data_IF_960175760724
#
_entry.id   IF_960175760724
#
_cell.length_a   1.000
_cell.length_b   1.000
_cell.length_c   1.000
_cell.angle_alpha   90.00
_cell.angle_beta   90.00
_cell.angle_gamma   90.00
#
_symmetry.space_group_name_H-M   'P 1'
#
loop_
_entity.id
_entity.type
_entity.pdbx_description
1 polymer ?
#
# COMPACT_ATOMS: atom_id res chain seq x y z
N UNK A 1 1.79 -46.20 32.47
CA UNK A 1 2.90 -44.56 32.64
C UNK A 1 2.83 -44.61 31.00
N UNK A 2 2.34 -45.44 29.99
CA UNK A 2 2.62 -45.16 28.68
C UNK A 2 1.41 -44.50 27.91
N UNK A 3 0.01 -44.36 28.55
CA UNK A 3 -0.90 -43.69 27.88
C UNK A 3 -0.97 -42.20 28.47
N UNK A 4 -0.25 -41.61 29.14
CA UNK A 4 -0.62 -40.20 29.80
C UNK A 4 0.62 -39.52 28.99
N UNK A 5 1.72 -40.05 28.39
CA UNK A 5 2.66 -39.48 27.74
C UNK A 5 2.28 -39.04 25.99
N UNK A 6 1.35 -40.06 25.82
CA UNK A 6 0.65 -39.49 24.30
C UNK A 6 -0.40 -38.24 24.42
N UNK A 7 -0.58 -38.35 25.54
CA UNK A 7 -1.81 -37.05 25.67
C UNK A 7 -1.26 -35.35 26.20
N UNK A 8 0.22 -35.60 26.47
CA UNK A 8 1.15 -34.45 26.44
C UNK A 8 2.17 -33.76 25.17
N UNK A 9 1.82 -34.67 23.83
CA UNK A 9 2.28 -34.26 22.77
C UNK A 9 1.38 -33.95 21.90
N UNK A 10 -0.14 -34.19 22.25
CA UNK A 10 -0.79 -33.36 21.36
C UNK A 10 -0.96 -32.16 21.82
N UNK A 11 -1.06 -31.62 23.05
CA UNK A 11 -1.06 -30.30 23.04
C UNK A 11 -0.39 -29.48 22.76
N UNK A 12 0.80 -29.33 22.11
CA UNK A 12 2.21 -28.11 21.61
C UNK A 12 2.18 -28.18 20.10
N UNK A 13 1.08 -28.39 18.85
CA UNK A 13 0.86 -28.14 17.74
C UNK A 13 -0.14 -27.21 17.43
N UNK A 14 -1.19 -26.43 18.52
CA UNK A 14 -2.05 -25.12 17.99
C UNK A 14 -1.38 -23.86 18.22
N UNK A 15 -0.41 -23.53 18.56
CA UNK A 15 0.03 -22.00 18.38
C UNK A 15 0.90 -21.33 17.59
N UNK A 16 0.87 -21.80 15.81
CA UNK A 16 1.19 -20.84 14.99
C UNK A 16 0.41 -19.35 15.04
N UNK A 17 0.84 -18.44 15.59
CA UNK A 17 0.23 -17.46 15.44
C UNK A 17 0.56 -16.97 14.52
N UNK A 18 -0.23 -16.49 13.52
CA UNK A 18 -0.36 -16.09 12.10
C UNK A 18 -0.07 -14.60 12.79
N UNK A 19 1.53 -14.32 12.52
CA UNK A 19 1.85 -12.70 12.90
C UNK A 19 1.49 -12.48 11.51
N UNK A 20 0.81 -11.22 11.30
CA UNK A 20 0.59 -10.32 10.28
C UNK A 20 1.86 -9.65 9.68
N UNK A 21 2.82 -10.61 8.68
CA UNK A 21 4.03 -10.20 8.32
C UNK A 21 4.36 -8.68 7.70
N UNK A 22 4.43 -7.35 7.64
CA UNK A 22 4.57 -6.51 6.56
C UNK A 22 5.37 -6.81 5.74
N UNK A 23 5.17 -7.16 4.33
CA UNK A 23 5.80 -7.41 3.26
C UNK A 23 5.58 -6.37 2.96
N UNK A 24 7.09 -6.30 2.21
CA UNK A 24 7.48 -5.29 1.58
C UNK A 24 7.60 -5.31 -0.15
N UNK A 25 6.92 -4.65 -0.76
CA UNK A 25 7.25 -4.37 -2.55
C UNK A 25 8.16 -4.01 -2.57
N UNK A 26 9.23 -4.97 -3.29
CA UNK A 26 10.20 -4.43 -3.69
C UNK A 26 10.41 -4.11 -5.32
N UNK A 27 9.24 -3.86 -6.26
CA UNK A 27 9.11 -3.76 -7.66
C UNK A 27 9.30 -2.25 -7.35
N UNK A 28 9.21 -1.61 -6.19
CA UNK A 28 9.14 0.02 -6.35
C UNK A 28 10.38 0.41 -6.63
N UNK A 29 11.62 -0.17 -6.50
CA UNK A 29 13.08 -0.20 -6.91
C UNK A 29 13.01 0.02 -8.29
N UNK A 30 12.25 -0.63 -8.69
CA UNK A 30 12.35 -0.50 -10.30
C UNK A 30 11.65 0.42 -10.94
N UNK A 31 10.25 1.69 -10.09
CA UNK A 31 9.76 2.53 -10.98
C UNK A 31 10.49 3.81 -9.88
N UNK A 32 11.45 3.66 -8.98
CA UNK A 32 11.48 4.88 -8.42
C UNK A 32 10.67 5.28 -7.07
N UNK A 33 9.48 4.94 -7.30
CA UNK A 33 8.63 5.29 -6.05
C UNK A 33 9.07 5.33 -4.58
N UNK A 34 8.53 6.03 -4.55
CA UNK A 34 8.45 6.76 -2.77
C UNK A 34 7.72 5.61 -2.05
N UNK A 35 6.71 5.27 -2.40
CA UNK A 35 5.84 4.35 -1.55
C UNK A 35 4.85 3.35 -2.59
N UNK A 36 4.67 2.25 -1.85
CA UNK A 36 3.43 1.69 -2.63
C UNK A 36 2.70 1.23 -1.75
N UNK A 37 1.36 0.90 -1.86
CA UNK A 37 0.67 1.53 -3.43
C UNK A 37 0.50 2.56 -3.25
N UNK A 38 0.84 3.56 -4.41
CA UNK A 38 0.74 4.69 -4.94
C UNK A 38 -0.26 5.47 -4.14
N UNK A 39 0.01 7.04 -3.65
CA UNK A 39 -1.38 7.92 -3.07
C UNK A 39 -2.17 8.20 -4.37
N UNK A 40 -3.27 9.02 -4.43
CA UNK A 40 -4.42 9.52 -5.00
C UNK A 40 -3.51 10.97 -5.67
N UNK A 41 -3.80 11.24 -7.07
CA UNK A 41 -3.23 12.42 -7.15
C UNK A 41 -4.28 12.81 -8.70
N UNK A 42 -4.42 14.10 -8.73
CA UNK A 42 -5.42 14.67 -9.76
C UNK A 42 -5.41 13.94 -10.78
N UNK A 43 -4.01 13.39 -11.30
CA UNK A 43 -3.46 12.80 -12.60
C UNK A 43 -3.50 11.09 -12.45
N UNK A 44 -3.80 10.83 -11.23
CA UNK A 44 -3.91 9.70 -11.21
C UNK A 44 -4.85 9.40 -10.01
N UNK A 45 -6.19 9.27 -10.41
CA UNK A 45 -7.24 9.33 -9.59
C UNK A 45 -7.64 7.92 -9.06
N UNK A 46 -6.76 7.16 -9.03
CA UNK A 46 -7.54 5.57 -8.49
C UNK A 46 -6.90 5.86 -6.88
N UNK A 47 -7.62 4.95 -5.96
CA UNK A 47 -7.05 4.25 -4.65
C UNK A 47 -6.59 3.41 -4.74
N UNK A 48 -5.53 2.53 -4.78
CA UNK A 48 -4.53 1.49 -5.18
C UNK A 48 -4.71 0.92 -3.60
N UNK A 49 -4.80 1.63 -2.20
CA UNK A 49 -4.91 0.25 -1.19
C UNK A 49 -6.11 -0.39 -1.50
N UNK A 50 -6.34 -2.13 -1.05
CA UNK A 50 -7.40 -2.69 -0.55
C UNK A 50 -8.98 -1.57 0.48
N UNK A 51 -9.94 -2.09 -0.28
CA UNK A 51 -10.93 -1.50 0.45
C UNK A 51 -11.05 -2.13 1.92
N UNK A 52 -11.40 -1.89 3.52
CA UNK A 52 -11.71 -2.42 4.29
C UNK A 52 -13.35 -2.35 4.87
N UNK A 53 -13.72 -3.57 5.17
CA UNK A 53 -14.96 -4.05 5.25
C UNK A 53 -15.05 -4.02 6.48
N UNK A 54 -16.65 -3.48 7.09
CA UNK A 54 -17.02 -3.68 8.52
C UNK A 54 -17.12 -5.14 8.54
N UNK A 55 -16.61 -5.18 9.88
CA UNK A 55 -16.65 -6.61 10.37
C UNK A 55 -15.53 -7.56 9.60
N UNK A 56 -15.25 -7.23 9.03
CA UNK A 56 -14.04 -7.93 8.14
C UNK A 56 -12.69 -8.24 8.48
N UNK A 57 -11.63 -8.69 8.45
CA UNK A 57 -9.99 -8.57 8.79
C UNK A 57 -9.79 -7.82 7.37
N UNK A 58 -8.89 -6.93 7.84
CA UNK A 58 -8.21 -5.86 6.86
C UNK A 58 -6.64 -5.83 6.77
N UNK A 59 -5.95 -6.07 6.13
CA UNK A 59 -4.65 -6.21 6.01
C UNK A 59 -3.90 -5.61 4.96
N UNK A 60 -3.19 -4.36 5.44
CA UNK A 60 -2.39 -3.43 4.19
C UNK A 60 -1.12 -3.21 4.43
N UNK A 61 0.11 -3.59 3.46
CA UNK A 61 1.60 -3.04 3.45
C UNK A 61 1.68 -1.77 2.82
N UNK A 62 2.21 -1.10 3.42
CA UNK A 62 2.39 0.23 2.77
C UNK A 62 4.37 -0.08 2.88
N UNK A 63 4.66 0.00 2.13
CA UNK A 63 6.07 -0.03 1.52
C UNK A 63 6.47 1.65 0.82
N UNK A 64 7.53 2.01 2.27
CA UNK A 64 8.35 3.11 1.96
C UNK A 64 9.42 3.29 1.32
N UNK A 65 10.00 3.73 -0.01
CA UNK A 65 11.57 3.58 -0.54
C UNK A 65 12.11 5.21 -0.22
N UNK A 66 13.13 4.34 1.11
CA UNK A 66 14.03 5.96 1.74
C UNK A 66 15.08 5.64 0.60
N UNK A 67 15.04 7.57 0.22
CA UNK A 67 15.87 7.81 -0.51
C UNK A 67 17.18 8.39 0.44
N UNK A 68 18.13 8.38 -0.35
CA UNK A 68 19.27 8.93 0.69
C UNK A 68 19.30 11.05 0.71
N UNK A 69 18.42 11.42 -0.39
CA UNK A 69 18.12 12.51 -0.35
C UNK A 69 16.79 13.00 -0.26
N UNK A 70 15.99 13.86 0.46
CA UNK A 70 14.98 14.38 -0.17
C UNK A 70 15.09 16.21 -0.61
N UNK A 71 14.34 15.76 -1.70
CA UNK A 71 14.34 17.28 -2.65
C UNK A 71 12.38 18.31 -2.19
N UNK A 72 12.29 19.11 -2.67
CA UNK A 72 10.89 19.48 -2.50
C UNK A 72 10.13 19.64 -1.25
N UNK A 73 11.28 19.75 -0.03
CA UNK A 73 10.10 19.90 1.04
C UNK A 73 9.78 21.45 1.44
N UNK A 74 8.87 21.69 1.25
CA UNK A 74 8.03 23.59 1.62
C UNK A 74 9.40 24.16 2.39
N UNK A 75 9.39 25.44 1.65
CA UNK A 75 10.70 25.80 3.15
C UNK A 75 12.16 25.20 3.46
N UNK A 76 12.71 24.25 2.20
CA UNK A 76 13.93 23.99 2.52
C UNK A 76 13.87 24.14 0.80
N UNK A 77 15.55 24.74 0.58
CA UNK A 77 15.32 25.18 -0.97
C UNK A 77 16.62 24.82 -1.24
N UNK A 78 16.92 23.74 -0.50
CA UNK A 78 18.43 22.61 -1.00
C UNK A 78 17.85 20.78 -0.95
N UNK A 79 18.08 20.12 -1.59
CA UNK A 79 18.26 18.69 -1.27
C UNK A 79 19.10 18.54 0.05
N UNK A 80 17.97 17.86 0.82
CA UNK A 80 18.63 17.54 2.29
C UNK A 80 19.16 16.01 2.20
N UNK A 81 20.38 15.90 2.53
CA UNK A 81 20.66 14.30 3.00
C UNK A 81 20.03 13.73 3.92
N UNK A 82 19.47 12.49 4.18
CA UNK A 82 18.63 11.81 5.25
C UNK A 82 19.80 10.79 5.46
N UNK A 83 19.65 10.33 6.58
CA UNK A 83 20.13 9.18 7.89
C UNK A 83 18.92 8.22 8.17
N UNK A 84 17.67 8.76 8.23
CA UNK A 84 16.57 7.81 8.09
C UNK A 84 15.25 8.47 8.46
N UNK A 85 14.41 8.04 8.32
CA UNK A 85 12.96 8.10 8.17
C UNK A 85 12.54 7.53 9.50
N UNK A 86 11.39 8.24 10.82
CA UNK A 86 11.05 7.16 11.49
C UNK A 86 9.51 7.65 11.58
N UNK A 87 8.74 6.99 12.05
CA UNK A 87 7.45 7.31 12.28
C UNK A 87 6.97 6.97 13.56
N UNK A 88 6.76 7.58 13.97
CA UNK A 88 6.44 7.38 15.88
C UNK A 88 4.80 6.48 15.87
N UNK A 89 5.48 5.07 16.79
CA UNK A 89 4.98 3.73 17.00
C UNK A 89 3.94 4.01 17.47
N UNK A 90 3.21 5.30 17.50
CA UNK A 90 1.19 4.91 18.13
C UNK A 90 1.48 6.54 17.62
N UNK A 91 -0.45 6.93 17.14
CA UNK A 91 -0.73 8.02 16.96
C UNK A 91 0.03 8.73 15.67
N UNK A 92 0.65 7.97 14.88
CA UNK A 92 1.17 8.72 13.81
C UNK A 92 0.47 8.63 12.12
N UNK A 93 -0.28 7.76 12.37
CA UNK A 93 -1.76 8.06 11.51
C UNK A 93 -2.81 8.56 11.73
N UNK A 94 -3.12 9.74 10.93
CA UNK A 94 -3.97 10.26 11.39
C UNK A 94 -5.77 10.15 10.58
N UNK A 95 -6.46 10.03 10.81
CA UNK A 95 -8.06 9.34 10.16
C UNK A 95 -8.40 8.10 9.75
N UNK A 96 -7.26 7.31 10.33
CA UNK A 96 -7.27 6.02 10.20
C UNK A 96 -8.82 5.41 10.57
N UNK A 97 -9.53 4.58 9.89
CA UNK A 97 -10.47 4.09 10.20
C UNK A 97 -10.62 3.39 11.85
N UNK A 98 -11.50 3.68 12.30
CA UNK A 98 -12.08 2.90 13.71
C UNK A 98 -11.64 1.67 13.61
N UNK A 99 -11.34 0.65 14.61
CA UNK A 99 -10.83 -0.55 14.22
C UNK A 99 -9.70 -0.84 13.73
N UNK A 100 -9.01 -0.25 13.17
CA UNK A 100 -7.48 -0.20 12.20
C UNK A 100 -6.94 0.24 13.24
N UNK A 101 -5.32 -0.43 13.14
CA UNK A 101 -4.16 0.11 13.53
C UNK A 101 -2.86 0.06 12.84
N UNK A 102 -1.76 0.34 12.88
CA UNK A 102 -0.42 -0.22 12.04
C UNK A 102 0.55 -0.71 13.43
N UNK A 103 1.29 -1.54 12.35
CA UNK A 103 2.62 -2.14 12.84
C UNK A 103 3.96 -1.51 11.51
N UNK A 104 4.92 -1.69 12.38
CA UNK A 104 6.45 -1.08 11.30
C UNK A 104 6.75 -2.34 11.39
N UNK A 105 8.27 -2.90 10.15
CA UNK A 105 8.48 -3.58 10.02
C UNK A 105 10.15 -2.69 9.49
N UNK A 106 10.96 -2.36 10.30
CA UNK A 106 11.26 -3.15 11.48
C UNK A 106 10.22 -2.04 12.58
N UNK A 107 10.42 -2.93 13.48
CA UNK A 107 8.86 -2.50 14.87
C UNK A 107 9.37 -1.09 16.06
N UNK A 108 10.35 -0.56 15.54
CA UNK A 108 10.83 0.65 15.94
C UNK A 108 10.48 2.15 14.73
N UNK A 109 9.85 1.30 13.86
CA UNK A 109 9.60 2.18 13.31
C UNK A 109 10.44 3.35 12.56
N UNK A 110 12.09 2.90 12.47
CA UNK A 110 12.94 3.62 11.75
C UNK A 110 13.55 3.07 10.87
N UNK A 111 13.58 3.54 9.55
CA UNK A 111 13.93 3.39 8.27
C UNK A 111 15.21 3.81 7.68
N UNK A 112 16.25 3.36 7.75
CA UNK A 112 17.52 3.94 7.44
C UNK A 112 17.37 4.45 5.62
N UNK A 113 18.31 5.53 5.92
CA UNK A 113 18.32 5.76 3.89
C UNK A 113 18.61 4.71 2.94
N UNK A 114 18.20 4.30 2.07
CA UNK A 114 18.39 2.96 0.87
C UNK A 114 17.84 1.83 1.10
N UNK A 115 17.63 1.91 2.24
CA UNK A 115 16.26 0.73 2.76
C UNK A 115 14.71 0.95 2.28
N UNK A 116 14.47 -0.10 2.36
CA UNK A 116 12.82 -0.42 2.38
C UNK A 116 12.11 -0.63 3.72
N UNK A 117 11.53 0.29 4.03
CA UNK A 117 10.68 0.79 4.94
C UNK A 117 9.16 0.25 4.58
N UNK A 118 8.57 -0.93 5.88
CA UNK A 118 7.15 -1.04 5.27
C UNK A 118 5.43 -0.92 7.04
N UNK A 119 5.14 -0.03 6.70
CA UNK A 119 4.00 -0.16 7.55
C UNK A 119 2.96 -0.69 7.34
N UNK A 120 2.19 -1.96 7.99
CA UNK A 120 0.87 -2.80 8.00
C UNK A 120 0.24 -2.06 8.57
N UNK A 121 -1.19 -1.89 7.86
CA UNK A 121 -2.25 -1.67 8.44
C UNK A 121 -2.74 -2.74 8.23
N UNK A 122 -3.64 -2.88 9.54
CA UNK A 122 -4.45 -4.20 10.29
C UNK A 122 -5.25 -3.72 11.16
N UNK A 123 -6.61 -4.70 11.02
CA UNK A 123 -7.62 -4.64 12.59
C UNK A 123 -9.35 -5.10 11.83
N UNK A 124 -9.54 -5.09 12.48
CA UNK A 124 -10.98 -5.05 11.93
C UNK A 124 -11.83 -3.51 11.88
N UNK A 125 -12.37 -2.84 10.58
CA UNK A 125 -12.78 -1.78 11.11
C UNK A 125 -14.48 -1.88 11.36
N UNK A 126 -14.95 -0.65 12.22
CA UNK A 126 -16.07 -0.65 12.77
C UNK A 126 -16.78 0.56 12.37
N UNK A 127 -15.99 1.66 11.54
CA UNK A 127 -16.20 2.87 11.50
C UNK A 127 -17.87 2.65 10.36
N UNK A 128 -17.79 3.71 10.08
CA UNK A 128 -19.44 4.01 8.70
C UNK A 128 -18.79 3.56 7.49
N UNK A 129 -19.57 3.31 6.54
CA UNK A 129 -18.81 3.64 4.66
C UNK A 129 -18.71 5.10 4.39
N UNK A 130 -17.12 4.73 4.14
CA UNK A 130 -16.69 5.79 3.93
C UNK A 130 -15.40 6.08 3.48
N UNK A 131 -15.10 7.00 2.75
CA UNK A 131 -13.60 7.16 2.00
C UNK A 131 -12.84 7.82 2.97
N UNK A 132 -11.69 7.62 4.00
CA UNK A 132 -10.97 8.31 5.04
C UNK A 132 -9.58 8.43 4.42
N UNK A 133 -9.36 9.75 4.19
CA UNK A 133 -8.06 10.16 3.91
C UNK A 133 -6.91 10.29 4.90
N UNK A 134 -6.04 9.62 4.67
CA UNK A 134 -5.16 9.25 5.21
C UNK A 134 -3.68 10.05 5.48
N UNK A 135 -3.38 10.73 6.64
CA UNK A 135 -1.98 11.94 6.76
C UNK A 135 -1.52 10.62 7.76
N UNK A 136 -0.20 10.42 7.58
CA UNK A 136 1.12 9.54 8.00
C UNK A 136 1.95 10.79 8.45
N UNK A 137 2.16 11.24 9.37
CA UNK A 137 3.37 12.12 10.14
C UNK A 137 4.98 11.10 10.25
N UNK A 138 5.49 11.92 9.27
CA UNK A 138 6.61 11.17 9.25
C UNK A 138 7.78 12.39 9.62
N UNK A 139 9.39 12.23 10.78
CA UNK A 139 10.11 13.01 11.23
C UNK A 139 10.99 12.08 10.31
N UNK A 140 12.25 13.09 9.61
CA UNK A 140 13.19 13.12 9.22
C UNK A 140 14.51 13.63 9.74
N UNK A 141 15.86 12.49 10.18
CA UNK A 141 16.53 13.20 10.74
C UNK A 141 18.01 13.26 9.60
N UNK A 142 18.50 13.94 10.16
CA UNK A 142 19.65 14.37 8.56
C UNK A 142 21.02 14.76 9.21
N UNK A 143 22.08 15.02 8.83
CA UNK A 143 23.72 15.10 9.27
C UNK A 143 23.70 16.85 8.96
N UNK A 144 22.58 17.21 7.99
CA UNK A 144 22.47 18.56 8.26
C UNK A 144 22.12 19.59 9.07
N UNK A 145 21.36 18.01 9.54
CA UNK A 145 20.28 19.33 11.03
C UNK A 145 20.52 18.75 12.11
N UNK A 146 20.61 19.53 13.44
CA UNK A 146 21.30 18.87 15.00
C UNK A 146 19.75 18.78 15.47
N UNK A 147 17.88 18.81 14.97
CA UNK A 147 17.32 18.04 15.28
C UNK A 147 16.44 17.52 13.94
N UNK A 148 16.00 16.84 14.49
CA UNK A 148 14.93 16.11 13.36
C UNK A 148 13.92 17.04 12.89
N UNK A 149 13.76 16.67 11.29
CA UNK A 149 12.73 17.62 10.56
C UNK A 149 11.69 17.08 10.64
N UNK A 150 10.47 17.41 10.91
CA UNK A 150 9.19 17.41 11.06
C UNK A 150 8.31 17.17 12.51
N UNK A 151 6.89 16.82 12.62
CA UNK A 151 5.84 15.50 11.94
C UNK A 151 5.86 16.67 10.39
N UNK A 152 5.97 16.12 9.57
CA UNK A 152 5.34 15.82 8.43
C UNK A 152 4.43 15.00 8.05
N UNK A 153 3.58 15.80 7.36
CA UNK A 153 2.13 14.82 6.58
C UNK A 153 2.60 13.97 5.48
N UNK A 154 2.70 12.90 5.07
CA UNK A 154 2.62 12.19 3.79
C UNK A 154 1.51 11.89 3.43
N UNK A 155 0.95 12.02 2.49
CA UNK A 155 1.71 12.50 1.13
C UNK A 155 2.00 14.21 0.97
N UNK A 156 0.85 14.57 1.48
CA UNK A 156 0.43 16.31 0.94
C UNK A 156 1.81 17.10 1.23
N UNK A 157 3.26 16.50 2.00
CA UNK A 157 4.60 17.07 1.97
C UNK A 157 5.22 17.29 0.56
N UNK A 158 4.77 16.39 0.54
CA UNK A 158 5.74 15.70 -1.26
C UNK A 158 4.86 16.62 -2.57
N UNK A 159 3.23 16.33 -2.10
CA UNK A 159 2.59 17.07 -3.71
C UNK A 159 1.23 17.80 -2.83
N UNK A 160 0.95 18.69 -2.53
CA UNK A 160 0.19 18.98 -2.00
C UNK A 160 -0.93 18.61 -2.38
N UNK A 161 -1.62 17.80 -3.52
CA UNK A 161 -3.02 17.60 -3.82
C UNK A 161 -2.81 16.15 -3.92
N UNK A 162 -1.87 15.41 -3.74
CA UNK A 162 -1.88 14.21 -3.11
C UNK A 162 -2.91 13.65 -1.57
N UNK A 163 -3.51 12.54 -1.67
CA UNK A 163 -4.13 11.84 -0.70
C UNK A 163 -3.73 10.73 -0.87
N UNK A 164 -3.98 10.24 0.67
CA UNK A 164 -4.03 8.51 0.87
C UNK A 164 -5.43 7.87 1.35
N UNK A 165 -5.86 7.63 0.26
CA UNK A 165 -7.21 7.33 0.93
C UNK A 165 -7.61 5.58 1.57
N UNK A 166 -8.03 5.24 2.44
CA UNK A 166 -8.71 4.11 2.15
C UNK A 166 -10.09 3.71 2.31
N UNK A 167 -10.57 3.06 1.52
CA UNK A 167 -12.25 3.02 1.34
C UNK A 167 -12.96 1.64 2.70
N UNK A 168 -13.48 2.92 3.26
CA UNK A 168 -14.32 1.59 3.79
C UNK A 168 -15.83 1.18 3.07
N UNK A 169 -15.88 -0.24 3.13
CA UNK A 169 -17.36 -0.92 2.35
C UNK A 169 -18.16 -1.56 4.10
N UNK A 170 -19.29 -1.96 2.94
CA UNK A 170 -19.99 -2.36 3.99
C UNK A 170 -19.56 -4.14 3.56
N UNK A 171 -20.12 -5.14 4.90
CA UNK A 171 -19.56 -6.67 5.11
C UNK A 171 -20.09 -7.18 3.68
N UNK A 172 -19.15 -8.07 3.33
CA UNK A 172 -18.69 -8.90 2.02
C UNK A 172 -18.10 -8.01 0.38
N UNK A 173 -18.25 -6.41 0.70
CA UNK A 173 -17.81 -5.62 -0.58
C UNK A 173 -16.77 -5.54 -0.89
N UNK A 174 -15.66 -6.47 0.09
CA UNK A 174 -13.97 -6.29 -0.54
C UNK A 174 -13.25 -8.05 -0.56
N UNK A 175 -14.37 -8.37 -1.20
CA UNK A 175 -14.27 -9.73 -1.83
C UNK A 175 -14.42 -8.85 -3.13
N UNK A 176 -12.96 -8.25 -3.91
CA UNK A 176 -12.78 -7.91 -4.91
C UNK A 176 -13.00 -9.20 -5.87
N UNK A 177 -14.24 -9.68 -6.48
CA UNK A 177 -14.38 -10.52 -7.39
C UNK A 177 -13.15 -10.52 -8.28
N UNK A 178 -12.27 -11.51 -8.61
CA UNK A 178 -11.51 -12.14 -9.88
C UNK A 178 -12.29 -10.71 -10.78
N UNK A 179 -12.10 -10.03 -11.30
CA UNK A 179 -11.69 -9.14 -12.45
C UNK A 179 -11.18 -10.67 -13.54
N UNK A 180 -12.02 -11.13 -13.77
CA UNK A 180 -11.37 -12.17 -15.04
C UNK A 180 -11.48 -11.11 -16.05
N UNK A 181 -10.38 -10.79 -16.77
CA UNK A 181 -10.27 -10.09 -18.08
C UNK A 181 -11.18 -10.72 -18.93
N UNK A 182 -10.97 -12.35 -18.92
CA UNK A 182 -11.52 -13.21 -19.73
C UNK A 182 -12.89 -13.29 -20.30
N UNK A 183 -13.35 -12.73 -19.10
CA UNK A 183 -14.95 -12.81 -19.15
C UNK A 183 -15.43 -11.42 -19.59
N UNK A 184 -14.72 -10.38 -19.86
CA UNK A 184 -14.78 -9.02 -19.90
C UNK A 184 -14.17 -8.90 -21.17
N UNK A 185 -13.73 -9.12 -22.00
CA UNK A 185 -13.31 -9.46 -23.72
C UNK A 185 -13.81 -10.09 -24.27
N UNK A 186 -14.89 -10.01 -25.11
CA UNK A 186 -15.58 -11.30 -25.60
C UNK A 186 -14.96 -12.03 -26.69
N UNK A 187 -13.95 -11.40 -27.75
CA UNK A 187 -13.09 -11.54 -28.81
C UNK A 187 -11.81 -10.66 -28.60
N UNK A 188 -11.04 -11.11 -29.10
CA UNK A 188 -10.06 -10.67 -30.14
C UNK A 188 -9.59 -11.60 -31.08
N UNK A 189 -9.65 -10.81 -32.40
CA UNK A 189 -9.09 -11.20 -33.56
C UNK A 189 -8.48 -10.22 -34.56
N UNK A 190 -7.55 -10.85 -35.11
CA UNK A 190 -6.82 -10.13 -36.61
C UNK A 190 -7.21 -10.64 -37.97
N UNK A 191 -7.50 -9.39 -39.05
CA UNK A 191 -8.03 -9.59 -39.90
C UNK A 191 -7.19 -8.54 -40.76
N UNK A 192 -6.30 -9.32 -41.83
CA UNK A 192 -6.36 -10.71 -42.31
C UNK A 192 -5.43 -11.61 -40.91
N UNK A 193 -6.01 -13.12 -40.73
CA UNK A 193 -5.10 -13.85 -40.03
C UNK A 193 -4.83 -14.85 -40.71
N UNK A 194 -3.69 -15.62 -41.27
CA UNK A 194 -2.22 -15.12 -41.06
C UNK A 194 -2.79 -13.79 -42.10
N UNK A 195 -1.02 -12.70 -41.91
CA UNK A 195 -0.64 -11.67 -42.73
C UNK A 195 0.65 -11.30 -42.90
N UNK A 196 1.13 -10.61 -43.68
CA UNK A 196 2.36 -9.88 -43.82
C UNK A 196 2.90 -8.61 -43.68
N UNK A 197 2.29 -8.27 -43.61
CA UNK A 197 2.04 -6.33 -43.44
C UNK A 197 1.20 -5.79 -42.79
N UNK A 198 -0.12 -5.67 -43.15
CA UNK A 198 -1.03 -5.01 -42.60
C UNK A 198 -1.72 -6.14 -41.63
N UNK A 199 -2.49 -5.83 -40.77
CA UNK A 199 -3.77 -6.43 -40.36
C UNK A 199 -4.37 -5.51 -39.21
N UNK A 200 -5.57 -5.58 -39.59
CA UNK A 200 -6.63 -4.90 -37.92
C UNK A 200 -6.93 -5.76 -36.78
N UNK A 201 -6.48 -5.55 -35.73
CA UNK A 201 -6.91 -5.64 -34.44
C UNK A 201 -8.45 -5.32 -33.91
N UNK A 202 -9.30 -6.14 -33.84
CA UNK A 202 -10.87 -6.35 -33.65
C UNK A 202 -10.99 -6.50 -31.85
N UNK A 203 -11.01 -5.95 -31.03
CA UNK A 203 -11.83 -6.96 -29.56
C UNK A 203 -12.76 -5.94 -29.38
N UNK A 204 -13.40 -6.87 -29.20
CA UNK A 204 -14.85 -6.61 -28.71
C UNK A 204 -14.89 -7.03 -27.10
N UNK A 205 -15.85 -5.76 -26.42
CA UNK A 205 -15.79 -5.80 -24.79
C UNK A 205 -17.02 -6.08 -24.52
N UNK A 206 -17.37 -6.70 -23.77
CA UNK A 206 -18.94 -6.91 -22.89
C UNK A 206 -19.46 -5.93 -22.32
N UNK A 207 -18.28 -5.04 -21.65
CA UNK A 207 -18.65 -4.04 -21.26
C UNK A 207 -18.32 -2.65 -21.29
N UNK A 208 -18.47 -1.89 -21.13
CA UNK A 208 -18.11 -0.51 -21.30
C UNK A 208 -17.58 0.55 -20.53
N UNK A 209 -16.14 1.24 -20.90
CA UNK A 209 -15.09 1.58 -20.25
C UNK A 209 -14.15 2.39 -21.02
N UNK A 210 -13.40 2.68 -20.41
CA UNK A 210 -11.67 3.58 -20.68
C UNK A 210 -11.02 2.46 -21.09
N UNK A 211 -10.37 1.33 -22.40
CA UNK A 211 -9.30 0.91 -22.88
C UNK A 211 -8.21 1.68 -23.07
N UNK A 212 -6.73 0.97 -23.04
CA UNK A 212 -5.94 2.20 -23.05
C UNK A 212 -5.31 0.40 -24.14
N UNK A 213 -4.75 0.60 -25.43
CA UNK A 213 -4.44 -0.26 -25.91
C UNK A 213 -2.83 0.08 -26.33
N UNK A 214 -1.75 -0.33 -26.16
CA UNK A 214 -0.10 -0.06 -26.13
C UNK A 214 0.69 -1.12 -27.15
N UNK A 215 1.01 -1.28 -28.13
CA UNK A 215 1.69 -2.06 -29.30
C UNK A 215 3.02 -1.94 -28.90
#
# INVERSE_FOLDING_TARGET
>A
MKKTVLFLCALAWALVSNAQTCERDSSILLTGAIVSPWYWTPDSPYIQTKPACINEFYSQSVTFNVPDTIENIPGVPLAIPINNLFIATSNAISNLPAGLTYSCDPPNCVFNKNTLGCVLLYGTPTGPVDTADLSIKVSISSPSFPVPVGPLDFPSIIAPDAHYYIEVRNTGECAVGTNDPSAQIASVKNIPNPFSDQTAISIVSNVSGDFNFEV
#
